data_IF_061938971194
#
_entry.id   IF_061938971194
#
_cell.length_a   1.000
_cell.length_b   1.000
_cell.length_c   1.000
_cell.angle_alpha   90.00
_cell.angle_beta   90.00
_cell.angle_gamma   90.00
#
_symmetry.space_group_name_H-M   'P 1'
#
loop_
_entity.id
_entity.type
_entity.pdbx_description
1 polymer ?
#
# COMPACT_ATOMS: atom_id res chain seq x y z
N UNK A 1 30.77 17.45 6.97
CA UNK A 1 31.49 16.25 6.71
C UNK A 1 30.28 15.22 6.25
N UNK A 2 30.15 14.16 6.40
CA UNK A 2 29.90 13.00 5.83
C UNK A 2 28.07 12.81 6.26
N UNK A 3 28.68 13.52 7.96
CA UNK A 3 27.14 13.29 8.69
C UNK A 3 26.36 14.41 8.89
N UNK A 4 27.02 15.63 8.27
CA UNK A 4 25.99 16.45 8.10
C UNK A 4 25.33 16.41 6.80
N UNK A 5 25.89 15.79 6.26
CA UNK A 5 25.15 15.56 4.48
C UNK A 5 23.75 14.55 5.08
N UNK A 6 24.01 13.87 5.25
CA UNK A 6 23.01 12.99 5.92
C UNK A 6 21.95 13.58 6.90
N UNK A 7 21.87 14.50 7.62
CA UNK A 7 21.40 14.66 8.48
C UNK A 7 20.68 15.66 7.48
N UNK A 8 21.02 16.45 6.67
CA UNK A 8 19.78 17.47 5.83
C UNK A 8 19.35 16.32 4.86
N UNK A 9 19.81 15.26 4.24
CA UNK A 9 19.13 14.68 3.79
C UNK A 9 17.72 14.05 4.25
N UNK A 10 17.93 13.48 5.58
CA UNK A 10 16.75 13.07 6.49
C UNK A 10 16.14 13.80 6.40
N UNK A 11 16.71 15.58 7.30
CA UNK A 11 15.60 16.60 7.14
C UNK A 11 14.58 16.48 6.03
N UNK A 12 15.26 16.51 4.90
CA UNK A 12 14.07 17.28 3.79
C UNK A 12 13.68 15.75 3.41
N UNK A 13 14.00 13.95 3.55
CA UNK A 13 13.26 13.17 3.21
C UNK A 13 11.64 13.46 4.23
N UNK A 14 12.06 14.02 5.67
CA UNK A 14 10.91 13.80 6.13
C UNK A 14 9.95 15.05 5.86
N UNK A 15 10.66 16.23 5.64
CA UNK A 15 9.96 17.32 4.85
C UNK A 15 8.78 17.05 3.88
N UNK A 16 9.22 16.28 3.21
CA UNK A 16 8.36 15.31 2.11
C UNK A 16 7.28 14.39 2.46
N UNK A 17 7.79 13.65 3.39
CA UNK A 17 7.22 12.20 4.09
C UNK A 17 5.36 13.28 4.72
N UNK A 18 6.19 14.29 5.72
CA UNK A 18 4.96 14.87 6.28
C UNK A 18 4.52 16.35 5.51
N UNK A 19 4.63 15.86 4.58
CA UNK A 19 3.85 16.69 3.28
C UNK A 19 3.73 18.43 3.53
N UNK A 20 4.79 19.03 4.29
CA UNK A 20 4.70 20.37 4.96
C UNK A 20 3.92 21.69 3.97
N UNK A 21 4.31 21.34 3.03
CA UNK A 21 4.12 22.29 1.68
C UNK A 21 2.98 22.11 1.23
N UNK A 22 1.61 20.91 1.44
CA UNK A 22 0.44 20.94 1.58
C UNK A 22 -0.24 22.09 1.98
N UNK A 23 0.32 22.94 3.39
CA UNK A 23 -0.38 24.03 4.19
C UNK A 23 0.85 24.73 4.54
N UNK A 24 1.86 25.00 3.86
CA UNK A 24 2.95 25.82 4.32
C UNK A 24 3.76 26.13 2.81
N UNK A 25 3.46 26.97 2.10
CA UNK A 25 4.00 27.09 0.87
C UNK A 25 4.99 28.88 0.90
N UNK A 26 5.97 27.98 -0.07
CA UNK A 26 6.88 29.39 0.19
C UNK A 26 6.72 30.63 -0.30
N UNK A 27 7.25 31.32 -0.26
CA UNK A 27 6.67 33.03 -0.63
C UNK A 27 7.14 32.74 -2.63
N UNK A 28 8.27 32.20 -2.98
CA UNK A 28 8.22 31.70 -4.01
C UNK A 28 8.20 30.20 -4.87
N UNK A 29 7.49 29.99 -5.59
CA UNK A 29 7.20 28.77 -6.63
C UNK A 29 8.57 28.01 -6.76
N UNK A 30 8.57 26.82 -6.54
CA UNK A 30 9.40 25.60 -6.40
C UNK A 30 9.79 25.65 -8.16
N UNK A 31 8.79 26.01 -8.79
CA UNK A 31 9.63 26.04 -10.25
C UNK A 31 10.44 26.58 -10.88
N UNK A 32 9.99 27.63 -9.99
CA UNK A 32 11.15 28.95 -10.24
C UNK A 32 12.41 28.76 -9.56
N UNK A 33 13.00 27.32 -8.66
CA UNK A 33 14.21 27.14 -8.24
C UNK A 33 15.00 26.18 -9.23
N UNK A 34 14.04 25.38 -10.05
CA UNK A 34 15.03 24.64 -10.50
C UNK A 34 14.98 23.26 -10.31
N UNK A 35 14.85 22.98 -9.17
CA UNK A 35 14.76 21.26 -9.07
C UNK A 35 13.98 21.18 -7.77
N UNK A 36 12.76 21.04 -7.83
CA UNK A 36 11.95 20.60 -6.44
C UNK A 36 12.49 19.03 -6.16
N UNK A 37 12.45 18.36 -4.69
CA UNK A 37 13.04 17.18 -4.85
C UNK A 37 11.49 16.56 -5.63
N UNK A 38 11.62 15.25 -5.93
CA UNK A 38 10.92 14.96 -6.63
C UNK A 38 9.77 14.36 -5.32
N UNK A 39 10.04 14.08 -4.29
CA UNK A 39 9.35 13.60 -2.92
C UNK A 39 8.35 14.42 -2.76
N UNK A 40 8.41 15.94 -2.64
CA UNK A 40 7.35 17.07 -2.57
C UNK A 40 6.36 17.32 -3.72
N UNK A 41 6.58 16.67 -4.63
CA UNK A 41 5.30 16.87 -5.36
C UNK A 41 5.02 14.99 -5.67
N UNK A 42 4.74 14.03 -4.99
CA UNK A 42 3.97 13.05 -4.72
C UNK A 42 2.76 13.17 -4.11
N UNK A 43 1.56 12.58 -4.63
CA UNK A 43 0.28 13.22 -3.91
C UNK A 43 -0.11 11.48 -3.44
N UNK A 44 -1.09 11.43 -3.06
CA UNK A 44 -1.97 10.18 -2.06
C UNK A 44 -2.15 9.12 -3.49
N UNK A 45 -1.94 8.02 -3.32
CA UNK A 45 -2.40 7.05 -4.32
C UNK A 45 -3.73 7.41 -4.21
N UNK A 46 -4.17 7.11 -5.55
CA UNK A 46 -5.41 7.14 -6.53
C UNK A 46 -6.70 5.84 -5.96
N UNK A 47 -7.96 6.21 -5.45
CA UNK A 47 -8.54 5.11 -5.21
C UNK A 47 -9.56 4.33 -6.33
N UNK A 48 -9.35 5.24 -7.26
CA UNK A 48 -10.66 4.78 -8.44
C UNK A 48 -10.35 3.49 -8.55
N UNK A 49 -9.61 2.78 -8.62
CA UNK A 49 -9.53 1.09 -8.79
C UNK A 49 -9.42 0.49 -7.36
N UNK A 50 -9.16 0.93 -6.13
CA UNK A 50 -9.02 0.47 -4.69
C UNK A 50 -9.75 -0.78 -4.31
N UNK A 51 -11.56 -0.93 -5.15
CA UNK A 51 -12.16 -1.83 -4.76
C UNK A 51 -12.14 -3.29 -5.99
N UNK A 52 -11.24 -2.65 -6.81
CA UNK A 52 -10.93 -3.94 -7.79
C UNK A 52 -9.69 -5.07 -7.66
N UNK A 53 -9.01 -3.93 -6.66
CA UNK A 53 -7.38 -4.78 -6.13
C UNK A 53 -7.91 -5.34 -4.98
N UNK A 54 -8.40 -4.79 -3.92
CA UNK A 54 -8.16 -4.67 -2.75
C UNK A 54 -9.71 -5.42 -2.16
N UNK A 55 -9.76 -6.32 -1.42
CA UNK A 55 -10.93 -6.78 -0.27
C UNK A 55 -11.74 -5.87 0.72
N UNK A 56 -13.32 -5.49 0.31
CA UNK A 56 -13.55 -5.02 1.38
C UNK A 56 -13.53 -5.04 2.49
N UNK A 57 -13.30 -5.64 3.00
CA UNK A 57 -12.79 -5.77 4.53
C UNK A 57 -11.70 -5.45 5.16
N UNK A 58 -10.80 -5.37 4.12
CA UNK A 58 -9.18 -5.20 4.62
C UNK A 58 -9.38 -3.46 4.24
N UNK A 59 -10.35 -2.79 4.16
CA UNK A 59 -10.37 -1.05 3.98
C UNK A 59 -10.42 -0.70 5.37
N UNK A 60 -11.81 -0.92 5.82
CA UNK A 60 -11.61 -0.42 7.25
C UNK A 60 -10.67 -0.58 8.36
N UNK A 61 -10.05 -1.79 7.77
CA UNK A 61 -8.78 -2.43 9.42
C UNK A 61 -7.63 -1.35 8.98
N UNK A 62 -7.72 -1.52 7.90
CA UNK A 62 -6.22 -0.32 7.12
C UNK A 62 -6.79 1.27 8.13
N UNK A 63 -8.10 1.94 7.20
CA UNK A 63 -8.05 2.96 8.36
C UNK A 63 -8.21 3.67 9.66
N UNK A 64 -8.33 2.05 10.41
CA UNK A 64 -8.06 2.19 11.86
C UNK A 64 -6.66 1.82 11.85
N UNK A 65 -5.84 1.23 11.19
CA UNK A 65 -4.64 0.79 11.90
C UNK A 65 -3.90 0.60 10.60
N UNK A 66 -3.14 1.60 9.78
CA UNK A 66 -2.17 1.30 8.80
C UNK A 66 -0.81 0.71 9.16
N UNK A 67 -0.73 1.11 10.04
CA UNK A 67 0.97 0.42 10.91
C UNK A 67 0.86 -1.14 11.58
N UNK A 68 -0.66 -1.62 11.18
CA UNK A 68 -0.68 -2.92 11.70
C UNK A 68 -0.38 -3.75 10.78
N UNK A 69 -0.24 -3.41 9.52
CA UNK A 69 -0.25 -4.27 7.75
C UNK A 69 0.93 -3.57 7.51
N UNK A 70 1.45 -1.82 7.35
CA UNK A 70 2.54 -1.84 6.96
C UNK A 70 3.65 -0.55 7.98
N UNK A 71 4.25 -1.13 9.07
CA UNK A 71 4.68 -0.82 10.42
C UNK A 71 5.14 1.08 10.08
N UNK A 72 5.40 1.19 8.95
CA UNK A 72 6.38 2.29 7.92
C UNK A 72 5.36 3.18 7.65
N UNK A 73 4.32 2.73 8.05
CA UNK A 73 3.14 3.38 7.42
C UNK A 73 3.37 4.92 7.29
N UNK A 74 3.15 5.96 6.18
CA UNK A 74 3.16 7.44 6.71
C UNK A 74 1.22 7.64 6.78
N UNK A 75 0.94 7.20 6.07
CA UNK A 75 -0.94 7.13 6.05
C UNK A 75 -1.18 7.61 8.02
N UNK A 76 -1.58 8.35 9.04
CA UNK A 76 -1.78 8.19 9.78
C UNK A 76 -3.24 7.95 10.17
N UNK A 77 -3.99 7.62 10.63
CA UNK A 77 -5.34 7.28 11.54
C UNK A 77 -6.08 8.76 11.15
N UNK A 78 -7.01 8.58 10.14
CA UNK A 78 -7.54 9.80 9.87
C UNK A 78 -8.97 9.67 10.18
N UNK A 79 -9.45 8.82 10.87
CA UNK A 79 -11.12 8.45 11.42
C UNK A 79 -11.09 8.42 12.91
N UNK A 80 -11.65 9.48 13.30
CA UNK A 80 -11.43 9.91 15.03
C UNK A 80 -13.49 10.02 15.38
N UNK A 81 -13.24 9.79 16.81
CA UNK A 81 -14.66 9.59 17.36
C UNK A 81 -15.15 8.96 17.39
N UNK A 82 -16.65 8.85 18.33
CA UNK A 82 -17.46 7.72 18.02
C UNK A 82 -17.60 6.73 17.27
N UNK A 83 -17.90 7.50 16.18
CA UNK A 83 -18.66 7.03 14.66
C UNK A 83 -17.32 6.64 13.57
N UNK A 84 -16.10 6.64 14.29
CA UNK A 84 -14.91 6.59 13.11
C UNK A 84 -15.29 4.71 12.53
N UNK A 85 -15.38 4.14 13.34
CA UNK A 85 -15.70 2.03 12.62
C UNK A 85 -17.10 2.68 11.93
N UNK A 86 -17.74 3.17 12.25
CA UNK A 86 -19.13 2.94 10.96
C UNK A 86 -18.60 4.37 9.83
N UNK A 87 -18.07 5.14 9.88
CA UNK A 87 -17.56 5.70 8.78
C UNK A 87 -16.41 4.81 8.08
N UNK A 88 -15.61 4.25 8.33
CA UNK A 88 -14.97 3.06 8.01
C UNK A 88 -15.56 2.46 7.09
N UNK A 89 -16.52 1.83 7.42
CA UNK A 89 -17.18 0.65 6.69
C UNK A 89 -18.25 1.23 5.85
N UNK A 90 -18.47 2.10 5.84
CA UNK A 90 -19.52 3.25 5.09
C UNK A 90 -18.73 3.49 3.94
N UNK A 91 -17.65 4.64 4.18
CA UNK A 91 -16.43 4.40 3.44
C UNK A 91 -15.73 3.09 2.16
N UNK A 92 -15.60 2.20 3.04
CA UNK A 92 -15.60 0.63 2.37
C UNK A 92 -16.04 0.16 1.43
N UNK A 93 -17.90 0.47 2.19
CA UNK A 93 -19.16 0.46 0.80
C UNK A 93 -19.07 0.87 0.08
N UNK A 94 -19.09 2.42 0.01
CA UNK A 94 -18.93 3.14 -1.12
C UNK A 94 -17.88 2.40 -2.25
N UNK A 95 -16.69 2.87 -1.67
CA UNK A 95 -15.75 2.39 -2.78
C UNK A 95 -15.56 0.83 -3.83
N UNK A 96 -16.14 -0.04 -2.50
CA UNK A 96 -16.55 -1.21 -3.16
C UNK A 96 -17.82 -1.02 -4.24
N UNK A 97 -18.98 -0.15 -4.41
CA UNK A 97 -19.62 0.17 -5.43
C UNK A 97 -19.44 0.54 -6.54
N UNK A 98 -17.95 1.42 -6.22
CA UNK A 98 -17.91 2.59 -7.51
C UNK A 98 -16.88 0.99 -8.90
N UNK A 99 -16.18 0.25 -8.61
CA UNK A 99 -15.85 -0.79 -9.45
C UNK A 99 -15.27 -1.69 -8.84
N UNK A 100 -16.11 -2.71 -8.39
CA UNK A 100 -15.97 -3.93 -8.02
C UNK A 100 -15.89 -5.17 -9.15
N UNK A 101 -14.85 -5.09 -8.87
CA UNK A 101 -14.66 -6.50 -10.52
C UNK A 101 -15.19 -7.80 -9.56
N UNK A 102 -14.91 -8.90 -10.50
CA UNK A 102 -15.09 -10.66 -10.62
C UNK A 102 -13.77 -10.33 -9.68
N UNK A 103 -13.59 -11.55 -8.47
CA UNK A 103 -12.37 -12.18 -8.45
C UNK A 103 -12.65 -13.22 -9.48
N UNK A 104 -10.95 -13.46 -10.07
CA UNK A 104 -10.43 -14.26 -10.93
C UNK A 104 -9.02 -14.51 -10.28
N UNK A 105 -8.82 -15.97 -9.93
CA UNK A 105 -7.79 -16.32 -9.45
C UNK A 105 -6.84 -16.96 -11.00
N UNK A 106 -5.40 -16.46 -10.53
CA UNK A 106 -4.61 -17.35 -11.37
C UNK A 106 -3.90 -18.44 -10.69
N UNK A 107 -3.27 -19.38 -11.82
CA UNK A 107 -2.76 -20.78 -11.79
C UNK A 107 -1.04 -20.26 -11.52
N UNK A 108 -0.70 -20.50 -10.32
CA UNK A 108 0.95 -20.35 -10.64
C UNK A 108 1.62 -21.54 -9.97
N UNK A 109 2.86 -21.80 -9.77
CA UNK A 109 3.58 -22.31 -9.41
C UNK A 109 4.09 -22.16 -7.85
N UNK A 110 3.60 -22.39 -6.57
CA UNK A 110 4.07 -22.27 -5.22
C UNK A 110 5.10 -22.45 -4.91
N UNK A 111 6.26 -23.55 -5.65
CA UNK A 111 7.43 -23.57 -5.81
C UNK A 111 8.58 -22.79 -6.73
N UNK A 112 8.19 -22.37 -7.52
CA UNK A 112 8.66 -21.05 -8.73
C UNK A 112 8.53 -20.03 -7.84
N UNK A 113 7.28 -19.52 -7.40
CA UNK A 113 7.16 -18.39 -6.80
C UNK A 113 8.16 -18.02 -5.77
N UNK A 114 7.82 -19.33 -4.86
CA UNK A 114 8.81 -18.93 -3.69
C UNK A 114 10.47 -18.95 -4.31
N UNK A 115 10.94 -19.53 -5.31
CA UNK A 115 12.42 -19.54 -6.24
C UNK A 115 12.54 -18.27 -6.47
N UNK A 116 11.76 -17.38 -7.26
CA UNK A 116 11.57 -16.07 -7.79
C UNK A 116 11.53 -14.79 -7.06
N UNK A 117 10.97 -15.25 -5.35
CA UNK A 117 10.92 -13.92 -4.58
C UNK A 117 12.51 -13.90 -3.71
N UNK A 118 13.32 -15.29 -3.51
CA UNK A 118 14.64 -15.43 -3.58
C UNK A 118 15.32 -14.31 -4.35
N UNK A 119 15.30 -14.91 -6.22
CA UNK A 119 16.21 -14.80 -6.83
C UNK A 119 15.78 -13.01 -7.21
N UNK A 120 14.68 -12.56 -6.93
CA UNK A 120 14.37 -10.89 -7.47
C UNK A 120 15.07 -10.38 -5.65
N UNK A 121 15.24 -10.82 -5.19
CA UNK A 121 16.19 -10.11 -4.26
C UNK A 121 14.59 -9.81 -3.04
N UNK A 122 13.54 -10.09 -3.12
CA UNK A 122 12.34 -9.47 -2.15
C UNK A 122 12.58 -9.77 -0.91
N UNK A 123 13.34 -10.82 -0.40
CA UNK A 123 13.93 -10.67 1.26
C UNK A 123 14.80 -9.63 1.49
N UNK A 124 15.31 -8.34 0.75
CA UNK A 124 15.80 -7.29 0.86
C UNK A 124 15.12 -6.37 1.97
N UNK A 125 14.15 -6.72 1.07
CA UNK A 125 12.83 -4.94 1.94
C UNK A 125 11.75 -6.07 2.55
N UNK A 126 11.79 -7.14 2.30
CA UNK A 126 10.38 -7.87 2.82
C UNK A 126 10.77 -9.41 3.83
N UNK A 127 9.60 -9.32 4.77
CA UNK A 127 9.64 -10.54 5.51
C UNK A 127 8.52 -11.76 5.19
N UNK A 128 8.55 -12.40 5.22
CA UNK A 128 7.25 -13.09 4.94
C UNK A 128 6.10 -13.65 6.10
N UNK A 129 6.71 -13.25 7.44
CA UNK A 129 5.39 -12.92 8.05
C UNK A 129 5.92 -12.00 9.31
N UNK A 130 5.41 -11.51 10.16
CA UNK A 130 5.40 -10.44 11.10
C UNK A 130 6.61 -11.41 12.27
N UNK A 131 6.23 -12.70 12.25
CA UNK A 131 7.43 -12.98 13.72
C UNK A 131 8.65 -12.91 12.84
N UNK A 132 8.77 -12.84 11.75
CA UNK A 132 10.39 -13.19 11.52
C UNK A 132 10.79 -11.65 11.41
N UNK A 133 9.39 -10.51 11.18
CA UNK A 133 10.18 -9.29 11.51
C UNK A 133 10.35 -8.42 13.08
N UNK A 134 10.10 -9.54 13.86
CA UNK A 134 10.51 -9.17 15.28
C UNK A 134 11.44 -9.59 15.46
N UNK A 135 12.44 -10.06 15.00
CA UNK A 135 14.02 -10.47 14.96
C UNK A 135 14.70 -9.77 13.61
N UNK A 136 13.86 -9.06 13.14
CA UNK A 136 14.60 -8.49 11.94
C UNK A 136 15.48 -6.69 12.07
N UNK A 137 16.62 -6.99 12.23
CA UNK A 137 17.38 -5.51 12.14
C UNK A 137 17.45 -4.65 10.72
N UNK A 138 16.58 -4.84 9.96
CA UNK A 138 16.48 -4.27 8.84
C UNK A 138 15.12 -3.21 8.64
N UNK A 139 14.17 -3.33 9.28
CA UNK A 139 13.02 -2.96 9.64
C UNK A 139 11.94 -3.63 8.21
N UNK A 140 12.57 -4.45 7.16
CA UNK A 140 11.53 -5.12 6.84
C UNK A 140 10.39 -5.61 6.51
N UNK A 141 9.32 -5.22 5.89
CA UNK A 141 7.81 -5.05 5.62
C UNK A 141 7.35 -6.63 5.53
N UNK A 142 6.70 -6.91 6.25
CA UNK A 142 6.09 -8.19 6.73
C UNK A 142 4.60 -8.30 5.65
N UNK A 143 4.96 -9.76 4.60
CA UNK A 143 3.75 -9.88 3.94
C UNK A 143 2.70 -11.41 4.15
N UNK A 144 2.58 -11.42 5.17
CA UNK A 144 1.50 -12.03 5.90
C UNK A 144 0.25 -11.41 5.74
N UNK A 145 -0.31 -10.52 5.64
CA UNK A 145 -1.61 -9.50 5.17
C UNK A 145 -1.90 -9.64 3.77
N UNK A 146 -0.59 -9.80 3.14
CA UNK A 146 -0.96 -10.31 1.68
C UNK A 146 -2.60 -10.55 1.45
N UNK A 147 -2.57 -12.13 1.82
CA UNK A 147 -4.30 -12.71 1.90
C UNK A 147 -5.47 -12.12 2.19
N UNK A 148 -5.09 -10.88 3.30
CA UNK A 148 -6.14 -10.10 3.81
C UNK A 148 -6.72 -9.13 3.09
N UNK A 149 -5.27 -8.22 2.46
CA UNK A 149 -5.17 -7.30 1.49
C UNK A 149 -5.99 -7.35 -0.02
N UNK A 150 -5.10 -8.63 -0.49
CA UNK A 150 -5.47 -8.57 -2.07
C UNK A 150 -6.86 -9.03 -2.47
N UNK A 151 -7.43 -8.89 -3.32
CA UNK A 151 -8.72 -8.91 -3.49
C UNK A 151 -8.81 -10.65 -4.30
N UNK A 152 -7.62 -10.91 -5.17
CA UNK A 152 -7.31 -11.98 -5.95
C UNK A 152 -5.71 -12.44 -6.29
N UNK A 153 -5.52 -13.67 -6.51
CA UNK A 153 -4.18 -13.85 -7.10
C UNK A 153 -3.81 -12.96 -8.08
N UNK A 154 -4.86 -13.08 -9.14
CA UNK A 154 -4.83 -11.60 -10.27
C UNK A 154 -4.56 -10.39 -10.06
N UNK A 155 -4.92 -9.84 -9.11
CA UNK A 155 -5.16 -8.46 -9.14
C UNK A 155 -3.28 -7.96 -8.46
N UNK A 156 -3.12 -8.80 -7.60
CA UNK A 156 -1.78 -9.09 -7.03
C UNK A 156 -0.46 -9.47 -8.09
N UNK A 157 -0.87 -10.22 -8.93
CA UNK A 157 -0.06 -10.56 -9.90
C UNK A 157 0.35 -8.80 -11.04
N UNK A 158 -1.35 -8.84 -11.46
CA UNK A 158 -1.07 -7.47 -12.34
C UNK A 158 -0.05 -6.36 -11.85
N UNK A 159 -0.35 -6.00 -10.14
CA UNK A 159 0.22 -5.36 -9.62
C UNK A 159 2.09 -5.15 -9.68
N UNK A 160 2.38 -6.58 -9.24
CA UNK A 160 3.87 -7.53 -9.65
C UNK A 160 4.10 -7.06 -10.90
N UNK A 161 3.92 -6.88 -11.68
CA UNK A 161 4.37 -6.70 -13.32
C UNK A 161 4.47 -4.65 -13.10
N UNK A 162 3.78 -4.29 -12.85
CA UNK A 162 4.08 -2.95 -12.84
C UNK A 162 3.34 -1.95 -11.39
N UNK A 163 4.15 -1.73 -10.37
CA UNK A 163 3.79 -1.42 -9.25
C UNK A 163 3.60 -0.12 -9.47
N UNK A 164 4.68 0.80 -10.24
CA UNK A 164 4.62 2.23 -10.42
C UNK A 164 3.06 3.05 -11.04
N UNK A 165 2.50 2.27 -11.88
CA UNK A 165 0.95 2.56 -12.40
C UNK A 165 -0.38 2.38 -11.49
N UNK A 166 0.05 2.29 -10.55
CA UNK A 166 -1.04 2.32 -9.46
C UNK A 166 -0.28 3.82 -8.22
N UNK A 167 0.63 3.44 -8.34
CA UNK A 167 1.13 4.82 -7.34
C UNK A 167 2.98 5.23 -8.22
N UNK A 168 2.64 6.10 -8.77
CA UNK A 168 4.47 6.24 -9.26
C UNK A 168 5.30 6.61 -8.30
N UNK A 169 5.71 7.00 -7.16
CA UNK A 169 6.50 7.10 -5.92
C UNK A 169 6.33 6.07 -5.20
N UNK A 170 5.95 5.05 -5.45
CA UNK A 170 5.85 3.53 -4.80
C UNK A 170 7.37 3.15 -4.81
N UNK A 171 8.06 2.65 -3.61
CA UNK A 171 9.41 2.19 -3.22
C UNK A 171 9.91 0.86 -4.02
N UNK A 172 8.64 -0.11 -4.36
CA UNK A 172 9.23 -1.50 -4.78
C UNK A 172 9.37 -0.78 -6.45
N UNK A 173 10.74 -1.36 -6.48
CA UNK A 173 10.99 -1.62 -8.06
C UNK A 173 10.21 -2.17 -8.83
N UNK A 174 10.25 -1.71 -10.23
CA UNK A 174 9.38 -2.39 -11.18
C UNK A 174 10.45 -3.81 -11.60
N UNK A 175 10.44 -4.75 -11.46
CA UNK A 175 11.37 -5.98 -11.71
C UNK A 175 11.18 -6.43 -13.35
N UNK A 176 10.14 -6.04 -14.07
CA UNK A 176 10.15 -6.49 -15.24
C UNK A 176 9.69 -7.89 -15.72
N UNK A 177 8.80 -8.28 -14.53
CA UNK A 177 8.45 -9.76 -14.43
C UNK A 177 7.60 -10.20 -15.73
N UNK A 178 7.67 -11.31 -15.95
CA UNK A 178 6.93 -11.66 -17.07
C UNK A 178 5.65 -12.14 -16.02
N UNK A 179 4.79 -12.68 -17.18
CA UNK A 179 3.25 -13.16 -16.42
C UNK A 179 3.65 -14.22 -15.92
N UNK A 180 3.87 -15.29 -16.11
CA UNK A 180 3.63 -16.52 -15.98
C UNK A 180 4.96 -15.97 -13.83
N UNK A 181 6.02 -15.04 -14.21
CA UNK A 181 6.95 -15.16 -12.59
C UNK A 181 6.10 -14.10 -11.67
N UNK A 182 5.20 -13.38 -12.42
CA UNK A 182 3.82 -12.89 -11.85
C UNK A 182 2.81 -13.47 -10.93
N UNK A 183 2.47 -14.55 -12.19
CA UNK A 183 1.57 -15.15 -11.44
C UNK A 183 2.06 -16.43 -10.44
N UNK A 184 3.33 -16.70 -10.31
CA UNK A 184 3.93 -17.92 -9.91
C UNK A 184 4.77 -17.22 -8.71
N UNK A 185 5.08 -15.88 -8.06
CA UNK A 185 4.91 -15.15 -7.24
C UNK A 185 3.33 -14.65 -6.14
N UNK A 186 1.89 -14.05 -6.82
CA UNK A 186 1.24 -14.15 -6.63
C UNK A 186 0.61 -15.23 -6.04
N UNK A 187 0.40 -16.16 -6.57
CA UNK A 187 0.45 -17.90 -6.07
C UNK A 187 0.93 -18.15 -4.82
N UNK A 188 2.02 -18.00 -4.87
CA UNK A 188 2.78 -18.43 -3.66
C UNK A 188 2.64 -17.34 -2.49
N UNK A 189 2.79 -15.97 -2.53
CA UNK A 189 2.24 -15.20 -1.69
C UNK A 189 0.95 -15.31 -1.24
N UNK A 190 -0.21 -15.76 -2.03
CA UNK A 190 -1.67 -15.77 -1.50
C UNK A 190 -1.68 -17.02 -0.80
N UNK A 191 -0.72 -18.34 -1.27
CA UNK A 191 -0.84 -19.57 -0.63
C UNK A 191 -0.27 -19.57 0.86
N UNK A 192 -1.27 -18.54 1.66
CA UNK A 192 -0.51 -18.15 2.98
C UNK A 192 -1.65 -18.16 3.90
N UNK A 193 -1.99 -18.44 5.71
CA UNK A 193 -2.85 -18.21 6.04
C UNK A 193 -3.70 -16.80 5.99
N UNK A 194 -5.08 -16.97 5.63
CA UNK A 194 -5.70 -15.34 5.68
C UNK A 194 -5.98 -15.18 6.94
N UNK A 195 -6.10 -14.16 7.67
CA UNK A 195 -6.03 -13.27 9.09
C UNK A 195 -7.81 -12.92 8.57
N UNK A 196 -8.90 -13.57 9.72
CA UNK A 196 -10.10 -13.45 9.23
C UNK A 196 -10.51 -11.70 9.60
N UNK A 197 -10.81 -10.71 8.84
CA UNK A 197 -11.10 -9.36 8.98
C UNK A 197 -13.00 -9.54 9.04
N UNK A 198 -13.75 -8.72 9.65
CA UNK A 198 -14.94 -8.35 10.06
C UNK A 198 -15.44 -8.12 9.09
N UNK A 199 -16.91 -8.67 8.03
CA UNK A 199 -17.54 -8.37 7.31
C UNK A 199 -18.18 -6.74 7.25
N UNK A 200 -17.62 -6.47 5.95
CA UNK A 200 -18.43 -4.61 5.87
C UNK A 200 -20.28 -5.06 5.92
N UNK A 201 -20.51 -3.85 6.72
CA UNK A 201 -22.00 -3.86 7.21
C UNK A 201 -22.10 -1.86 6.72
N UNK A 202 -21.80 -1.30 5.32
CA UNK A 202 -21.67 0.18 5.49
C UNK A 202 -22.90 0.29 4.28
N UNK A 203 -23.10 1.89 4.80
CA UNK A 203 -24.48 2.29 4.05
C UNK A 203 -23.79 3.29 2.93
N UNK A 204 -23.45 3.01 1.43
CA UNK A 204 -22.34 3.52 0.23
C UNK A 204 -22.70 4.72 -0.03
N UNK A 205 -24.22 5.54 0.49
CA UNK A 205 -24.57 6.77 0.63
C UNK A 205 -23.48 7.23 1.52
N UNK A 206 -23.75 7.16 2.88
CA UNK A 206 -22.84 7.86 3.47
C UNK A 206 -21.45 7.82 3.49
N UNK A 207 -20.76 7.01 2.88
CA UNK A 207 -19.64 6.84 2.76
C UNK A 207 -19.42 7.60 1.22
N UNK A 208 -19.96 7.69 0.62
CA UNK A 208 -19.62 8.91 -0.63
C UNK A 208 -19.56 10.52 -0.21
N UNK A 209 -20.87 10.99 0.60
CA UNK A 209 -20.31 11.81 1.67
C UNK A 209 -19.40 12.01 2.73
N UNK A 210 -18.96 11.15 3.04
CA UNK A 210 -17.55 11.33 3.63
C UNK A 210 -16.25 11.43 3.22
N UNK A 211 -16.05 10.76 1.79
CA UNK A 211 -15.52 11.19 0.83
C UNK A 211 -15.30 12.29 -0.14
N UNK A 212 -16.52 12.65 -0.09
CA UNK A 212 -16.53 13.87 -1.25
C UNK A 212 -16.78 16.14 -0.32
N UNK A 213 -16.64 15.73 0.19
CA UNK A 213 -15.98 16.78 1.91
C UNK A 213 -15.11 17.25 1.45
#
# INVERSE_FOLDING_TARGET
>A
SIVWGLMYREGRELFAEYRCLKCHQPEKDFEEVGRPMLELLEDAPSLETIASRTRPEWIPAWLESPQQFHPDSPMPRILHGPDAAQNAVDIAAYLESLNAESQSEIVGETAEGKSLFDQYGCIGCHTLTAEERENDSFDRIPLDHIPAKWRSSAELSEFLQDPQSHFESIRMPNFKLTIEEANDLATFLMDRKKEPLDPIQGNPMRGEDLVGA
#
